data_IF_378045637222
#
_entry.id   IF_378045637222
#
_cell.length_a   1.000
_cell.length_b   1.000
_cell.length_c   1.000
_cell.angle_alpha   90.00
_cell.angle_beta   90.00
_cell.angle_gamma   90.00
#
_symmetry.space_group_name_H-M   'P 1'
#
loop_
_entity.id
_entity.type
_entity.pdbx_description
1 polymer ?
#
# COMPACT_ATOMS: atom_id res chain seq x y z
N UNK A 1 -18.57 1.75 1.54
CA UNK A 1 -17.54 2.06 0.20
C UNK A 1 -16.73 2.07 0.06
N UNK A 2 -15.83 1.16 -1.37
CA UNK A 2 -14.79 1.27 -1.10
C UNK A 2 -13.37 2.18 -1.22
N UNK A 3 -13.86 3.15 -1.37
CA UNK A 3 -12.83 5.00 -0.98
C UNK A 3 -12.77 4.94 0.80
N UNK A 4 -13.83 5.08 0.98
CA UNK A 4 -13.02 4.55 2.95
C UNK A 4 -12.29 3.60 3.43
N UNK A 5 -12.27 2.51 2.88
CA UNK A 5 -11.22 1.72 3.18
C UNK A 5 -10.02 1.88 2.70
N UNK A 6 -9.74 2.41 1.46
CA UNK A 6 -8.45 2.84 1.04
C UNK A 6 -8.27 4.10 1.98
N UNK A 7 -8.60 4.85 2.08
CA UNK A 7 -8.54 6.33 3.07
C UNK A 7 -8.19 5.86 4.60
N UNK A 8 -8.77 4.51 5.01
CA UNK A 8 -8.48 4.02 6.42
C UNK A 8 -6.67 3.12 6.30
N UNK A 9 -7.20 2.96 5.37
CA UNK A 9 -5.83 2.07 4.95
C UNK A 9 -4.53 2.96 5.13
N UNK A 10 -4.68 3.82 4.05
CA UNK A 10 -3.97 4.68 4.07
C UNK A 10 -3.02 5.81 5.23
N UNK A 11 -4.07 6.09 5.80
CA UNK A 11 -3.84 6.48 7.09
C UNK A 11 -3.57 5.48 8.16
N UNK A 12 -3.86 4.76 8.52
CA UNK A 12 -3.53 3.28 9.21
C UNK A 12 -1.91 2.61 8.38
N UNK A 13 -1.56 2.83 7.50
CA UNK A 13 -0.47 2.56 6.68
C UNK A 13 0.77 3.72 7.10
N UNK A 14 0.62 4.70 7.54
CA UNK A 14 1.41 6.40 7.48
C UNK A 14 1.23 6.45 9.21
N UNK A 15 0.53 5.93 9.87
CA UNK A 15 0.60 5.70 11.50
C UNK A 15 1.71 4.46 11.90
N UNK A 16 1.52 3.55 10.82
CA UNK A 16 2.41 2.72 10.92
C UNK A 16 4.03 2.98 10.29
N UNK A 17 3.82 3.68 9.50
CA UNK A 17 5.16 4.48 8.73
C UNK A 17 6.21 5.50 9.98
N UNK A 18 5.06 6.08 10.75
CA UNK A 18 5.86 6.96 11.54
C UNK A 18 5.75 5.97 12.76
N UNK A 19 5.47 4.77 13.29
CA UNK A 19 6.00 4.15 14.60
C UNK A 19 7.04 3.30 13.78
N UNK A 20 7.33 3.00 12.42
CA UNK A 20 8.75 2.24 12.05
C UNK A 20 10.05 3.13 12.21
N UNK A 21 9.42 4.41 12.05
CA UNK A 21 10.90 5.61 11.74
C UNK A 21 11.24 5.71 13.40
N UNK A 22 10.63 5.58 14.44
CA UNK A 22 10.27 5.35 15.67
C UNK A 22 11.32 4.42 16.51
N UNK A 23 10.95 3.49 15.20
CA UNK A 23 11.40 1.76 16.32
C UNK A 23 12.89 1.61 15.00
N UNK A 24 12.77 2.10 14.07
CA UNK A 24 14.31 1.83 13.33
C UNK A 24 15.62 2.52 14.16
N UNK A 25 15.50 3.22 14.95
CA UNK A 25 16.59 3.98 16.50
C UNK A 25 16.85 2.17 16.76
N UNK A 26 16.09 1.52 17.01
CA UNK A 26 16.40 0.55 18.00
C UNK A 26 16.25 -0.85 17.61
N UNK A 27 15.81 -1.14 16.51
CA UNK A 27 15.65 -2.16 15.55
C UNK A 27 16.15 -2.11 14.14
N UNK A 28 16.47 -3.72 13.29
CA UNK A 28 16.91 -3.34 12.23
C UNK A 28 15.52 -3.63 11.41
N UNK A 29 16.02 -2.97 9.43
CA UNK A 29 15.07 -2.95 9.18
C UNK A 29 14.46 -4.86 9.12
N UNK A 30 14.88 -5.82 8.55
CA UNK A 30 14.52 -7.26 9.26
C UNK A 30 13.99 -7.62 10.24
N UNK A 31 13.90 -7.30 11.69
CA UNK A 31 13.50 -7.12 12.34
C UNK A 31 11.92 -6.63 12.31
N UNK A 32 11.99 -5.52 12.02
CA UNK A 32 10.44 -4.53 11.89
C UNK A 32 9.77 -5.70 10.93
N UNK A 33 10.49 -5.81 9.91
CA UNK A 33 9.27 -6.74 8.80
C UNK A 33 8.74 -8.07 9.75
N UNK A 34 9.89 -8.59 10.52
CA UNK A 34 9.68 -9.97 11.30
C UNK A 34 8.47 -9.69 12.43
N UNK A 35 8.71 -9.32 13.23
CA UNK A 35 7.88 -8.83 13.93
C UNK A 35 6.00 -8.11 13.49
N UNK A 36 6.32 -7.13 12.45
CA UNK A 36 5.04 -6.95 11.93
C UNK A 36 4.13 -7.90 11.69
N UNK A 37 5.22 -8.74 10.94
CA UNK A 37 4.35 -10.25 10.46
C UNK A 37 4.04 -11.47 11.21
N UNK A 38 4.78 -11.24 12.48
CA UNK A 38 4.44 -11.97 13.41
C UNK A 38 2.80 -11.69 14.10
N UNK A 39 3.22 -10.20 14.50
CA UNK A 39 1.72 -9.72 15.08
C UNK A 39 0.80 -9.26 14.70
N UNK A 40 0.93 -9.39 13.70
CA UNK A 40 -0.54 -9.55 12.48
C UNK A 40 -0.80 -11.36 12.24
N UNK A 41 0.23 -11.92 12.12
CA UNK A 41 -0.95 -13.40 11.77
C UNK A 41 -1.04 -14.02 13.69
N UNK A 42 -0.34 -13.69 14.17
CA UNK A 42 -0.65 -13.67 15.86
C UNK A 42 -2.20 -13.35 16.00
N UNK A 43 -2.40 -12.16 15.67
CA UNK A 43 -4.08 -11.07 15.91
C UNK A 43 -5.02 -12.13 15.19
N UNK A 44 -4.49 -12.20 14.05
CA UNK A 44 -5.68 -12.94 12.77
C UNK A 44 -5.78 -14.48 13.46
N UNK A 45 -4.70 -15.16 13.76
CA UNK A 45 -5.08 -16.61 14.35
C UNK A 45 -5.89 -16.83 15.57
N UNK A 46 -5.82 -15.77 16.29
CA UNK A 46 -6.42 -15.68 17.23
C UNK A 46 -8.11 -15.04 17.36
N UNK A 47 -8.57 -14.06 16.69
CA UNK A 47 -9.64 -14.09 16.06
C UNK A 47 -10.52 -15.06 15.17
N UNK A 48 -9.53 -15.50 14.14
CA UNK A 48 -10.29 -16.46 13.26
C UNK A 48 -10.54 -17.74 14.21
N UNK A 49 -9.59 -18.10 15.00
CA UNK A 49 -9.73 -19.12 16.11
C UNK A 49 -11.08 -19.20 16.96
N UNK A 50 -11.32 -18.11 17.72
CA UNK A 50 -12.82 -17.02 18.52
C UNK A 50 -13.95 -17.21 17.47
N UNK A 51 -13.68 -17.08 16.35
CA UNK A 51 -14.69 -16.82 15.30
C UNK A 51 -15.12 -18.14 14.80
N UNK A 52 -14.71 -19.04 15.31
CA UNK A 52 -14.96 -20.80 14.57
C UNK A 52 -14.43 -20.64 12.92
N UNK A 53 -13.94 -20.14 12.42
CA UNK A 53 -13.32 -19.47 10.86
C UNK A 53 -11.82 -20.49 10.81
N UNK A 54 -12.42 -20.87 9.30
CA UNK A 54 -11.44 -22.41 8.93
C UNK A 54 -10.12 -20.93 7.80
N UNK A 55 -9.03 -21.33 7.82
CA UNK A 55 -7.68 -21.09 7.16
C UNK A 55 -7.63 -21.97 6.06
N UNK A 56 -8.33 -23.24 5.74
CA UNK A 56 -8.67 -23.64 4.68
C UNK A 56 -8.91 -22.90 3.44
N UNK A 57 -7.73 -23.17 2.45
CA UNK A 57 -8.33 -22.42 0.72
C UNK A 57 -8.02 -23.47 0.07
N UNK A 58 -8.86 -23.53 -1.00
CA UNK A 58 -8.89 -24.41 -2.51
C UNK A 58 -8.15 -23.18 -3.13
N UNK A 59 -7.22 -21.87 -2.73
CA UNK A 59 -6.66 -21.42 -4.06
C UNK A 59 -5.03 -21.25 -3.13
N UNK A 60 -4.96 -22.45 -2.45
CA UNK A 60 -3.63 -22.02 -1.99
C UNK A 60 -2.47 -21.75 -2.65
N UNK A 61 -2.45 -22.34 -4.04
CA UNK A 61 -1.52 -21.82 -5.62
C UNK A 61 -1.55 -20.31 -5.47
N UNK A 62 -2.51 -19.86 -5.77
CA UNK A 62 -2.67 -18.38 -5.94
C UNK A 62 -2.34 -17.62 -4.37
N UNK A 63 -2.45 -18.13 -3.12
CA UNK A 63 -1.78 -17.09 -2.11
C UNK A 63 -0.16 -17.27 -1.61
N UNK A 64 0.34 -18.68 -2.74
CA UNK A 64 1.75 -18.45 -2.48
C UNK A 64 2.23 -18.04 -3.59
N UNK A 65 1.42 -17.54 -4.86
CA UNK A 65 2.18 -16.52 -5.79
C UNK A 65 2.35 -15.37 -5.67
N UNK A 66 1.10 -14.62 -4.59
CA UNK A 66 0.76 -13.65 -4.10
C UNK A 66 2.22 -13.26 -3.13
N UNK A 67 1.58 -14.27 -1.78
CA UNK A 67 3.05 -14.03 -1.15
C UNK A 67 4.01 -13.94 -1.88
N UNK A 68 4.67 -14.88 -2.81
CA UNK A 68 6.06 -14.99 -2.57
C UNK A 68 6.33 -13.06 -4.03
N UNK A 69 5.23 -13.05 -4.82
CA UNK A 69 5.22 -11.38 -5.59
C UNK A 69 5.87 -10.49 -4.38
N UNK A 70 4.95 -10.97 -3.73
CA UNK A 70 5.13 -9.71 -1.98
C UNK A 70 6.01 -9.44 -1.93
N UNK A 71 6.53 -10.71 -1.47
CA UNK A 71 7.55 -10.48 -0.54
C UNK A 71 9.17 -9.77 -1.45
N UNK A 72 8.62 -10.69 -2.39
CA UNK A 72 10.34 -10.29 -3.77
C UNK A 72 9.83 -8.59 -3.95
N UNK A 73 9.17 -8.29 -3.94
CA UNK A 73 8.66 -6.74 -3.59
C UNK A 73 9.47 -5.92 -2.66
N UNK A 74 8.73 -6.40 -1.05
CA UNK A 74 9.60 -6.24 -0.32
C UNK A 74 11.27 -6.21 -0.11
N UNK A 75 11.89 -7.12 -0.95
CA UNK A 75 13.18 -6.89 -0.36
C UNK A 75 13.67 -6.26 -1.24
N UNK A 76 13.80 -6.05 -2.77
CA UNK A 76 13.94 -5.18 -3.54
C UNK A 76 14.03 -3.47 -3.42
N UNK A 77 12.28 -3.51 -2.41
CA UNK A 77 12.33 -2.20 -1.75
C UNK A 77 13.43 -1.77 -0.96
N UNK A 78 13.95 -2.44 0.05
CA UNK A 78 14.32 -2.87 1.08
C UNK A 78 15.87 -2.19 0.62
N UNK A 79 16.13 -3.53 -0.40
CA UNK A 79 17.33 -2.67 -1.02
C UNK A 79 17.75 -1.51 -1.83
N UNK A 80 16.18 -1.11 -1.99
CA UNK A 80 16.27 0.28 -2.28
C UNK A 80 16.51 1.58 -1.23
N UNK A 81 15.79 1.17 -0.32
CA UNK A 81 16.02 2.14 0.56
C UNK A 81 17.53 2.15 1.33
N UNK A 82 18.35 0.69 1.34
CA UNK A 82 19.73 0.57 1.73
C UNK A 82 20.57 1.34 0.73
N UNK A 83 20.22 2.03 -0.17
CA UNK A 83 21.06 2.37 -1.38
C UNK A 83 20.29 3.82 -2.13
N UNK A 84 19.13 4.64 -1.56
CA UNK A 84 18.73 5.62 -1.35
C UNK A 84 18.12 6.39 -0.44
N UNK A 85 18.07 7.56 -0.78
CA UNK A 85 17.62 8.54 0.01
C UNK A 85 15.94 7.93 0.11
N UNK A 86 15.70 8.09 1.63
CA UNK A 86 14.13 7.75 1.75
C UNK A 86 13.28 8.26 1.08
N UNK A 87 13.26 9.55 0.81
CA UNK A 87 12.23 10.05 -0.24
C UNK A 87 12.17 9.55 -1.31
N UNK A 88 13.11 9.35 -2.17
CA UNK A 88 13.61 8.39 -3.12
C UNK A 88 12.80 7.07 -3.47
N UNK A 89 13.41 6.76 -2.47
CA UNK A 89 12.63 5.10 -2.38
C UNK A 89 11.22 4.99 -2.07
N UNK A 90 10.70 6.38 -1.32
CA UNK A 90 8.95 6.11 -0.78
C UNK A 90 8.65 6.72 -2.22
N UNK A 91 9.19 7.75 -3.07
CA UNK A 91 8.75 7.82 -4.07
C UNK A 91 8.48 6.37 -5.18
N UNK A 92 9.38 6.28 -5.70
CA UNK A 92 9.41 4.81 -6.44
C UNK A 92 8.95 3.89 -6.30
N UNK A 93 8.28 3.31 -4.69
CA UNK A 93 7.45 2.37 -4.41
C UNK A 93 6.00 3.09 -4.82
N UNK A 94 5.98 4.36 -4.77
CA UNK A 94 4.53 5.27 -5.01
C UNK A 94 4.02 5.20 -6.81
N UNK A 95 5.05 4.69 -7.54
CA UNK A 95 4.50 4.53 -8.68
C UNK A 95 3.81 2.80 -8.88
N UNK A 96 3.56 2.14 -8.31
CA UNK A 96 2.45 1.04 -8.37
C UNK A 96 1.06 1.14 -8.71
N UNK A 97 0.61 2.17 -8.39
CA UNK A 97 -0.41 2.47 -8.98
C UNK A 97 -0.65 3.10 -10.33
N UNK A 98 0.75 3.78 -10.79
CA UNK A 98 0.82 3.83 -12.19
C UNK A 98 0.85 2.68 -13.09
N UNK A 99 1.63 1.66 -12.36
CA UNK A 99 1.92 0.33 -13.09
C UNK A 99 0.64 -0.32 -13.04
N UNK A 100 -0.10 -0.32 -12.53
CA UNK A 100 -1.67 -0.63 -12.33
C UNK A 100 -2.38 -0.50 -13.28
N UNK A 101 -2.07 0.98 -13.39
CA UNK A 101 -3.15 1.98 -14.73
C UNK A 101 -2.41 1.46 -16.20
N UNK A 102 -1.44 1.15 -16.24
CA UNK A 102 -0.54 0.75 -17.31
C UNK A 102 -0.76 -0.26 -17.74
N UNK A 103 -0.57 -1.30 -16.84
CA UNK A 103 -1.10 -2.70 -16.83
C UNK A 103 -2.80 -3.23 -17.35
N UNK A 104 -3.47 -2.35 -16.87
CA UNK A 104 -5.10 -2.24 -16.65
C UNK A 104 -5.14 -1.82 -18.46
N UNK A 105 -4.68 -0.55 -18.86
CA UNK A 105 -4.50 -0.34 -20.09
C UNK A 105 -4.06 -0.93 -21.61
N UNK A 106 -2.84 -1.90 -21.18
CA UNK A 106 -2.39 -3.10 -21.96
C UNK A 106 -3.74 -4.42 -22.17
N UNK A 107 -3.63 -4.72 -21.21
CA UNK A 107 -4.69 -5.53 -20.76
C UNK A 107 -5.82 -6.11 -21.70
N UNK A 108 -6.67 -4.07 -21.53
CA UNK A 108 -7.98 -3.72 -21.98
C UNK A 108 -7.75 -3.86 -23.43
N UNK A 109 -6.46 -3.19 -23.96
CA UNK A 109 -6.06 -3.26 -25.23
C UNK A 109 -5.84 -4.43 -26.23
N UNK A 110 -5.09 -5.43 -25.32
CA UNK A 110 -5.11 -6.80 -25.75
C UNK A 110 -6.76 -7.23 -26.02
N UNK A 111 -7.47 -6.94 -24.74
CA UNK A 111 -8.71 -8.04 -24.98
C UNK A 111 -10.01 -7.42 -25.40
N UNK A 112 -9.57 -6.00 -26.24
CA UNK A 112 -10.48 -5.43 -27.18
C UNK A 112 -11.90 -5.10 -25.83
N UNK A 113 -11.90 -5.45 -25.04
CA UNK A 113 -13.08 -5.28 -24.09
C UNK A 113 -13.21 -4.28 -22.97
N UNK A 114 -12.29 -3.30 -23.16
CA UNK A 114 -12.71 -2.11 -22.47
C UNK A 114 -11.84 -0.78 -22.69
N UNK A 115 -12.54 0.74 -22.95
CA UNK A 115 -12.80 1.61 -22.73
C UNK A 115 -11.45 2.69 -21.46
N UNK A 116 -10.19 2.86 -22.01
CA UNK A 116 -9.79 3.23 -20.78
C UNK A 116 -10.70 4.44 -20.03
N UNK A 117 -10.65 4.01 -19.06
CA UNK A 117 -11.27 5.28 -18.04
C UNK A 117 -9.92 6.29 -17.79
N UNK A 118 -9.90 7.22 -19.09
CA UNK A 118 -8.34 8.18 -19.01
C UNK A 118 -8.50 8.98 -17.83
N UNK A 119 -10.17 9.76 -17.51
CA UNK A 119 -10.08 10.68 -16.21
C UNK A 119 -9.13 10.31 -14.86
N UNK A 120 -9.34 8.40 -14.75
CA UNK A 120 -8.91 7.88 -14.23
C UNK A 120 -7.26 7.76 -13.83
N UNK A 121 -6.92 7.32 -15.18
CA UNK A 121 -5.40 7.45 -15.47
C UNK A 121 -4.95 9.11 -15.58
N UNK A 122 -5.37 9.80 -15.90
CA UNK A 122 -5.02 11.38 -15.48
C UNK A 122 -4.76 11.77 -14.28
N UNK A 123 -6.00 11.18 -13.49
CA UNK A 123 -5.72 11.55 -12.23
C UNK A 123 -4.49 10.72 -10.99
N UNK A 124 -4.36 9.20 -11.68
CA UNK A 124 -3.47 8.86 -11.19
C UNK A 124 -1.87 9.27 -11.59
N UNK A 125 -1.57 10.19 -13.04
CA UNK A 125 -1.05 10.76 -13.17
C UNK A 125 -0.40 12.23 -12.26
N UNK A 126 -1.77 12.70 -12.06
CA UNK A 126 -1.46 13.83 -11.00
C UNK A 126 -1.35 13.61 -9.81
N UNK A 127 -1.89 12.63 -9.37
CA UNK A 127 -1.36 12.42 -7.87
C UNK A 127 0.16 11.96 -7.66
N UNK A 128 0.48 10.95 -8.74
CA UNK A 128 2.10 10.91 -8.84
C UNK A 128 3.00 12.12 -8.76
N UNK A 129 2.55 12.82 -9.65
CA UNK A 129 3.07 14.72 -9.59
C UNK A 129 3.27 15.11 -8.19
N UNK A 130 1.95 15.03 -7.73
CA UNK A 130 1.69 15.37 -6.45
C UNK A 130 2.66 15.10 -5.34
N UNK A 131 2.94 13.59 -5.55
CA UNK A 131 3.86 12.66 -4.59
C UNK A 131 5.66 13.26 -4.84
N UNK A 132 5.92 13.34 -6.64
CA UNK A 132 7.23 13.52 -6.83
C UNK A 132 7.24 15.20 -5.89
N UNK A 133 6.55 16.13 -6.19
CA UNK A 133 6.54 17.50 -5.73
C UNK A 133 6.65 17.51 -3.95
N UNK A 134 5.93 16.77 -3.22
CA UNK A 134 6.16 16.28 -1.55
C UNK A 134 7.52 15.50 -1.32
N UNK A 135 7.61 14.60 -2.20
CA UNK A 135 8.81 13.86 -1.67
C UNK A 135 10.55 14.09 -2.10
N UNK A 136 10.15 15.55 -2.71
CA UNK A 136 11.44 15.75 -4.04
C UNK A 136 12.62 14.65 -4.48
N UNK A 137 12.28 13.59 -4.93
CA UNK A 137 13.22 12.52 -5.16
C UNK A 137 14.71 12.83 -5.29
N UNK A 138 15.54 12.91 -5.21
CA UNK A 138 17.03 13.27 -5.19
C UNK A 138 17.42 11.83 -6.07
N UNK A 139 18.20 12.10 -6.91
CA UNK A 139 18.94 11.00 -8.23
C UNK A 139 20.10 11.43 -8.16
N UNK A 140 20.99 10.65 -7.43
CA UNK A 140 22.54 10.73 -7.80
C UNK A 140 22.51 9.85 -8.89
N UNK A 141 24.03 9.85 -9.18
CA UNK A 141 24.52 8.77 -10.94
C UNK A 141 24.87 7.84 -10.41
N UNK A 142 25.61 8.13 -8.78
CA UNK A 142 25.78 6.66 -8.30
C UNK A 142 24.61 5.57 -8.17
N UNK A 143 23.51 6.09 -7.63
CA UNK A 143 22.55 5.19 -7.52
C UNK A 143 21.43 4.79 -8.19
N UNK A 144 21.86 4.38 -9.33
CA UNK A 144 21.03 4.09 -10.57
C UNK A 144 20.76 2.36 -10.28
N UNK A 145 21.57 1.53 -9.13
CA UNK A 145 21.49 -0.36 -8.90
C UNK A 145 20.12 0.13 -7.83
N UNK A 146 19.81 1.27 -7.04
CA UNK A 146 18.85 1.05 -6.36
C UNK A 146 17.78 2.16 -6.33
N UNK A 147 17.88 2.85 -7.50
CA UNK A 147 16.64 3.60 -8.56
C UNK A 147 16.00 2.11 -9.46
N UNK A 148 17.05 1.04 -9.78
CA UNK A 148 16.17 0.39 -10.67
C UNK A 148 15.62 -0.74 -9.77
N UNK A 149 16.13 -1.44 -8.92
CA UNK A 149 15.59 -2.00 -7.87
C UNK A 149 14.44 -1.65 -7.15
N UNK A 150 14.12 -0.13 -7.05
CA UNK A 150 13.24 0.52 -6.42
C UNK A 150 11.65 0.40 -7.84
N UNK A 151 12.26 0.75 -8.81
CA UNK A 151 11.30 0.67 -9.94
C UNK A 151 10.50 -1.06 -9.89
N UNK A 152 11.70 -2.13 -10.17
CA UNK A 152 11.17 -3.30 -10.28
C UNK A 152 10.64 -3.95 -8.95
N UNK A 153 11.02 -3.06 -7.66
CA UNK A 153 9.41 -3.73 -6.66
C UNK A 153 8.26 -2.66 -7.20
N UNK A 154 8.41 -1.75 -7.21
CA UNK A 154 7.26 -0.73 -7.57
C UNK A 154 6.06 -1.74 -8.86
N UNK A 155 6.96 -2.48 -9.50
CA UNK A 155 5.86 -2.66 -10.73
C UNK A 155 5.55 -4.58 -10.24
N UNK A 156 6.21 -5.12 -9.56
CA UNK A 156 5.97 -6.23 -8.89
C UNK A 156 4.67 -6.18 -7.57
N UNK A 157 5.26 -4.90 -6.93
CA UNK A 157 3.96 -4.35 -6.38
C UNK A 157 2.91 -4.23 -6.58
N UNK A 158 2.57 -3.55 -8.08
CA UNK A 158 1.33 -3.86 -8.71
C UNK A 158 1.06 -5.38 -9.15
N UNK A 159 1.59 -6.25 -10.06
CA UNK A 159 1.35 -7.09 -9.99
C UNK A 159 0.69 -8.30 -8.11
N UNK A 160 1.14 -7.85 -7.40
CA UNK A 160 0.86 -8.20 -6.14
C UNK A 160 -0.63 -7.63 -5.64
N UNK A 161 -0.60 -6.18 -5.52
CA UNK A 161 -2.19 -6.21 -5.89
C UNK A 161 -2.95 -5.76 -6.91
N UNK A 162 -2.89 -6.55 -8.30
CA UNK A 162 -3.82 -6.97 -8.64
C UNK A 162 -4.02 -8.34 -8.68
N UNK A 163 -3.47 -9.15 -7.72
CA UNK A 163 -3.14 -10.62 -7.59
C UNK A 163 -4.66 -11.09 -6.26
N UNK A 164 -4.30 -10.09 -5.56
CA UNK A 164 -4.92 -9.65 -4.29
C UNK A 164 -6.71 -8.92 -4.87
N UNK A 165 -6.48 -8.27 -5.73
CA UNK A 165 -8.20 -7.73 -6.74
C UNK A 165 -8.35 -9.59 -7.64
N UNK A 166 -8.02 -10.03 -8.09
CA UNK A 166 -8.31 -11.57 -8.46
C UNK A 166 -8.42 -12.41 -7.16
N UNK A 167 -7.77 -12.66 -6.00
CA UNK A 167 -8.36 -13.67 -5.36
C UNK A 167 -9.64 -12.90 -4.60
N UNK A 168 -9.96 -11.97 -4.70
CA UNK A 168 -11.09 -11.20 -3.62
C UNK A 168 -12.53 -10.85 -5.02
N UNK A 169 -12.05 -11.46 -6.31
CA UNK A 169 -13.04 -11.97 -7.31
C UNK A 169 -13.37 -13.07 -7.27
N UNK A 170 -12.61 -13.94 -6.53
CA UNK A 170 -12.71 -15.51 -6.50
C UNK A 170 -13.20 -15.68 -5.10
N UNK A 171 -13.09 -15.01 -4.34
CA UNK A 171 -14.59 -14.93 -3.55
C UNK A 171 -13.69 -15.66 -2.40
N UNK A 172 -12.56 -15.30 -1.82
CA UNK A 172 -11.64 -15.36 -1.21
C UNK A 172 -11.85 -14.16 0.38
N UNK A 173 -12.01 -14.77 1.45
CA UNK A 173 -12.10 -13.78 2.45
C UNK A 173 -10.77 -13.15 2.76
N UNK A 174 -10.97 -11.76 3.03
CA UNK A 174 -9.85 -10.75 3.24
C UNK A 174 -8.87 -11.54 4.10
N UNK A 175 -8.97 -12.03 5.38
CA UNK A 175 -8.87 -12.28 6.61
C UNK A 175 -7.53 -13.54 6.20
N UNK A 176 -7.64 -14.36 5.12
CA UNK A 176 -7.31 -15.49 4.56
C UNK A 176 -5.76 -14.89 3.70
N UNK A 177 -6.53 -13.92 2.90
CA UNK A 177 -5.20 -13.08 2.13
C UNK A 177 -3.96 -12.89 2.64
N UNK A 178 -4.56 -11.75 3.72
CA UNK A 178 -3.73 -11.18 4.78
C UNK A 178 -2.60 -12.14 5.71
N UNK A 179 -3.45 -12.95 6.34
CA UNK A 179 -2.97 -14.33 6.88
C UNK A 179 -1.86 -15.04 6.56
N UNK A 180 -2.08 -15.35 5.22
CA UNK A 180 -1.05 -16.11 4.60
C UNK A 180 0.17 -15.19 4.24
N UNK A 181 -0.19 -13.81 4.05
CA UNK A 181 0.95 -13.05 3.08
C UNK A 181 1.62 -12.28 4.78
N UNK A 182 0.81 -12.21 6.01
CA UNK A 182 1.61 -11.91 7.50
C UNK A 182 2.80 -13.33 7.53
N UNK A 183 1.76 -14.42 7.30
CA UNK A 183 2.85 -15.79 7.36
C UNK A 183 3.84 -15.82 6.98
N UNK A 184 4.09 -15.54 5.41
CA UNK A 184 5.55 -15.60 4.95
C UNK A 184 6.43 -14.49 4.69
N UNK A 185 5.73 -13.41 5.09
CA UNK A 185 6.14 -11.84 5.87
C UNK A 185 7.33 -12.32 7.03
N UNK A 186 6.17 -12.89 8.17
CA UNK A 186 7.07 -13.48 9.34
C UNK A 186 8.59 -14.36 8.79
N UNK A 187 7.83 -15.59 8.24
CA UNK A 187 9.38 -16.15 7.73
C UNK A 187 10.09 -15.83 7.33
N UNK A 188 10.12 -15.02 6.09
CA UNK A 188 10.92 -14.48 5.39
C UNK A 188 11.52 -13.46 6.29
N UNK A 189 11.14 -12.51 6.89
CA UNK A 189 11.72 -11.64 8.55
C UNK A 189 12.89 -12.22 9.09
N UNK A 190 12.32 -13.43 9.37
CA UNK A 190 13.01 -14.43 10.20
C UNK A 190 14.39 -15.23 9.26
N UNK A 191 14.00 -15.21 8.26
CA UNK A 191 15.66 -15.77 7.32
C UNK A 191 16.55 -14.36 7.52
N UNK A 192 15.73 -13.71 7.13
CA UNK A 192 16.70 -11.93 6.63
C UNK A 192 17.35 -11.75 8.28
N UNK A 193 16.23 -11.62 9.05
CA UNK A 193 16.98 -11.69 10.48
C UNK A 193 18.25 -12.30 10.46
N UNK A 194 18.03 -13.62 10.47
CA UNK A 194 19.28 -15.06 10.70
C UNK A 194 20.35 -14.68 10.06
N UNK A 195 20.42 -14.15 8.90
CA UNK A 195 21.19 -14.05 8.08
C UNK A 195 22.24 -12.94 8.12
N UNK A 196 21.77 -12.20 8.95
CA UNK A 196 22.84 -11.24 9.59
C UNK A 196 23.07 -9.70 9.24
N UNK A 197 21.64 -9.24 8.62
CA UNK A 197 21.21 -7.91 8.03
C UNK A 197 20.96 -6.81 9.17
N UNK A 198 21.24 -6.94 10.57
CA UNK A 198 21.62 -6.36 11.61
C UNK A 198 22.43 -5.50 11.68
N UNK A 199 22.85 -4.06 12.41
CA UNK A 199 23.84 -3.37 12.57
C UNK A 199 24.26 -3.93 13.69
N UNK A 200 26.19 -4.02 13.28
CA UNK A 200 26.60 -5.26 14.57
C UNK A 200 27.19 -6.67 14.68
N UNK A 201 25.78 -7.52 13.73
CA UNK A 201 26.37 -8.66 14.02
C UNK A 201 25.18 -9.25 15.11
N UNK A 202 24.58 -8.46 15.82
CA UNK A 202 23.55 -9.00 16.88
C UNK A 202 22.27 -9.30 16.06
N UNK A 203 21.66 -11.12 15.89
CA UNK A 203 20.70 -11.65 15.71
C UNK A 203 19.52 -10.83 16.53
N UNK A 204 19.33 -10.30 17.57
CA UNK A 204 18.21 -9.74 17.92
C UNK A 204 18.31 -8.16 18.98
N UNK A 205 18.29 -7.67 19.11
CA UNK A 205 18.01 -6.21 19.93
C UNK A 205 17.43 -6.35 20.89
N UNK A 206 17.88 -6.17 22.01
CA UNK A 206 17.46 -6.38 23.65
C UNK A 206 15.88 -5.55 23.41
N UNK A 207 14.94 -5.99 23.75
CA UNK A 207 13.50 -5.21 24.25
C UNK A 207 13.33 -4.44 25.31
N UNK A 208 13.18 -3.09 25.18
CA UNK A 208 12.98 -2.51 25.95
C UNK A 208 11.22 -2.71 26.28
N UNK A 209 10.43 -1.91 27.01
CA UNK A 209 9.01 -2.00 27.25
C UNK A 209 8.68 -0.95 26.12
N UNK A 210 8.99 0.04 26.27
CA UNK A 210 9.24 1.15 25.18
C UNK A 210 9.07 0.17 23.44
N UNK A 211 10.41 -0.17 23.38
CA UNK A 211 10.26 -1.21 21.91
C UNK A 211 9.12 -1.99 21.88
N UNK A 212 8.84 -2.74 22.47
CA UNK A 212 7.98 -3.89 22.50
C UNK A 212 6.24 -2.86 22.19
N UNK A 213 5.99 -1.97 22.71
CA UNK A 213 4.79 -1.24 22.52
C UNK A 213 4.70 -0.72 21.15
N UNK A 214 5.59 -0.11 20.66
CA UNK A 214 6.22 0.38 19.38
C UNK A 214 5.85 -0.62 18.51
N UNK A 215 6.65 -2.02 18.72
CA UNK A 215 6.44 -2.99 17.51
C UNK A 215 5.04 -3.29 17.66
N UNK A 216 4.52 -3.56 18.60
CA UNK A 216 3.06 -3.61 18.22
C UNK A 216 1.83 -2.75 18.25
N UNK A 217 2.32 -1.98 17.84
CA UNK A 217 1.51 -0.80 17.36
C UNK A 217 1.95 -0.61 16.22
N UNK A 218 3.09 -0.99 15.30
CA UNK A 218 3.39 -1.15 14.49
C UNK A 218 2.88 -2.57 13.48
N UNK A 219 2.72 -3.88 14.17
CA UNK A 219 2.08 -4.85 13.66
C UNK A 219 0.75 -4.96 13.83
N UNK A 220 -0.07 -3.92 14.61
CA UNK A 220 -1.50 -4.00 14.50
C UNK A 220 -1.86 -3.17 13.64
N UNK A 221 -1.02 -1.64 13.25
CA UNK A 221 -1.37 -0.81 12.42
C UNK A 221 -1.32 -1.42 10.98
N UNK A 222 -0.41 -1.74 10.79
CA UNK A 222 0.20 -3.10 9.80
C UNK A 222 -0.88 -3.54 9.45
N UNK A 223 -1.04 -4.55 10.13
CA UNK A 223 -2.41 -5.60 9.97
C UNK A 223 -4.00 -4.96 9.40
N UNK A 224 -4.10 -3.85 10.21
CA UNK A 224 -5.34 -3.17 9.96
C UNK A 224 -5.49 -2.32 8.33
N UNK A 225 -4.55 -1.61 8.30
CA UNK A 225 -4.06 -1.33 6.87
C UNK A 225 -3.80 -2.28 5.94
N UNK A 226 -3.36 -3.73 6.02
CA UNK A 226 -3.71 -4.77 5.01
C UNK A 226 -5.21 -5.37 4.82
N UNK A 227 -6.05 -5.28 5.76
CA UNK A 227 -7.39 -5.59 5.91
C UNK A 227 -8.17 -4.90 4.96
N UNK A 228 -7.90 -3.61 5.50
CA UNK A 228 -8.54 -2.32 4.86
C UNK A 228 -8.36 -2.52 3.28
N UNK A 229 -7.39 -2.27 2.96
CA UNK A 229 -6.59 -2.25 1.33
C UNK A 229 -6.91 -3.59 0.87
N UNK A 230 -7.11 -4.76 1.21
CA UNK A 230 -7.49 -5.86 0.78
C UNK A 230 -8.45 -5.82 0.77
N UNK A 231 -9.54 -5.60 1.41
CA UNK A 231 -10.85 -4.87 0.82
C UNK A 231 -11.26 -3.75 0.25
N UNK A 232 -10.60 -2.91 0.31
CA UNK A 232 -10.84 -2.12 -0.61
C UNK A 232 -10.41 -2.54 -2.08
N UNK A 233 -9.46 -3.18 -2.52
CA UNK A 233 -9.08 -3.93 -4.11
C UNK A 233 -10.06 -4.69 -4.09
N UNK A 234 -10.47 -5.42 -3.20
CA UNK A 234 -11.80 -6.55 -3.01
C UNK A 234 -12.98 -6.25 -3.94
N UNK A 235 -13.28 -4.87 -3.43
CA UNK A 235 -15.04 -4.81 -3.42
C UNK A 235 -14.62 -3.47 -4.55
N UNK A 236 -13.66 -2.56 -4.19
CA UNK A 236 -13.77 -1.40 -5.41
C UNK A 236 -13.17 -0.84 -7.03
N UNK A 237 -13.69 0.14 -7.28
CA UNK A 237 -12.83 -0.32 -8.96
C UNK A 237 -10.95 0.20 -8.27
N UNK A 238 -10.54 -1.04 -9.43
CA UNK A 238 -8.93 -1.03 -8.71
C UNK A 238 -8.54 0.73 -9.02
N UNK A 239 -8.78 1.37 -10.18
CA UNK A 239 -7.84 2.51 -10.39
C UNK A 239 -7.85 3.84 -9.33
N UNK A 240 -9.62 3.56 -8.77
CA UNK A 240 -9.80 4.57 -7.99
C UNK A 240 -9.17 4.03 -6.64
N UNK A 241 -8.97 2.61 -6.13
CA UNK A 241 -8.42 2.21 -5.32
C UNK A 241 -6.74 2.81 -4.90
N UNK A 242 -6.26 2.84 -6.42
CA UNK A 242 -4.66 2.79 -6.55
C UNK A 242 -4.74 4.45 -6.41
N UNK A 243 -5.69 5.30 -6.75
CA UNK A 243 -5.71 6.48 -6.47
C UNK A 243 -5.32 6.75 -5.34
N UNK A 244 -6.15 6.43 -4.73
CA UNK A 244 -6.72 6.72 -2.80
C UNK A 244 -5.20 6.22 -2.26
N UNK A 245 -5.05 5.46 -2.60
CA UNK A 245 -3.41 5.06 -2.04
C UNK A 245 -2.19 6.13 -1.81
N UNK A 246 -2.82 7.27 -2.99
CA UNK A 246 -1.32 8.31 -2.66
C UNK A 246 -1.85 9.16 -1.53
N UNK A 247 -3.14 8.83 -0.76
CA UNK A 247 -3.30 9.55 0.12
C UNK A 247 -2.87 9.45 1.58
N UNK A 248 -2.00 8.16 1.36
CA UNK A 248 -1.22 7.59 2.64
C UNK A 248 0.32 8.79 2.74
N UNK A 249 1.16 9.44 1.65
CA UNK A 249 1.67 10.66 1.47
C UNK A 249 1.11 11.56 2.84
N UNK A 250 -0.20 12.43 2.31
CA UNK A 250 -0.72 13.16 3.01
C UNK A 250 -0.90 12.93 4.61
N UNK A 251 -0.94 11.73 5.10
CA UNK A 251 -1.10 11.91 6.30
C UNK A 251 0.06 11.28 6.94
N UNK A 252 0.78 10.30 6.29
CA UNK A 252 2.57 10.72 6.50
C UNK A 252 3.17 12.27 6.72
N UNK A 253 2.78 13.11 6.17
CA UNK A 253 3.15 14.37 6.06
C UNK A 253 2.41 14.77 7.71
N UNK A 254 1.37 15.15 7.71
CA UNK A 254 0.70 15.23 8.78
C UNK A 254 1.08 14.71 10.07
N UNK A 255 1.77 12.84 10.08
CA UNK A 255 2.50 12.98 11.31
C UNK A 255 3.89 13.39 11.68
N UNK A 256 4.55 13.39 10.40
CA UNK A 256 5.35 14.47 10.50
C UNK A 256 5.08 15.63 11.17
N UNK A 257 4.08 16.36 10.65
CA UNK A 257 4.10 17.72 11.31
C UNK A 257 4.05 17.68 13.04
N UNK A 258 2.91 16.56 13.54
CA UNK A 258 2.64 16.23 14.63
C UNK A 258 3.40 15.95 15.76
N UNK A 259 4.31 14.60 15.10
CA UNK A 259 5.46 14.41 15.88
C UNK A 259 6.48 14.91 16.43
N UNK A 260 7.49 15.33 15.01
CA UNK A 260 8.43 15.64 14.78
C UNK A 260 8.44 17.83 14.30
N UNK A 261 7.15 18.12 14.61
CA UNK A 261 7.17 19.77 14.37
C UNK A 261 7.75 19.81 13.10
N UNK A 262 8.01 18.95 11.82
CA UNK A 262 8.45 19.55 10.62
C UNK A 262 8.16 20.63 10.08
N UNK A 263 8.81 21.87 9.66
CA UNK A 263 8.19 22.69 8.74
C UNK A 263 8.45 22.24 7.28
N UNK A 264 7.11 22.54 6.40
CA UNK A 264 7.16 22.16 5.07
C UNK A 264 6.90 23.49 4.40
N UNK A 265 8.01 23.06 3.39
CA UNK A 265 7.64 24.26 2.20
C UNK A 265 6.23 24.32 1.59
N UNK A 266 6.21 25.57 1.27
CA UNK A 266 4.96 25.56 0.18
C UNK A 266 4.62 24.57 -0.60
N UNK A 267 5.85 24.29 -1.47
CA UNK A 267 5.32 23.26 -2.41
C UNK A 267 4.88 21.70 -2.22
N UNK A 268 5.12 21.21 -0.68
CA UNK A 268 4.82 20.18 -0.26
C UNK A 268 3.05 20.88 -0.03
N UNK A 269 2.58 21.53 0.60
CA UNK A 269 1.46 21.80 0.51
C UNK A 269 0.93 21.88 -0.95
N UNK A 270 0.99 22.54 -1.76
CA UNK A 270 0.47 21.97 -3.30
C UNK A 270 -0.04 20.25 -3.61
N UNK A 271 1.30 20.26 -3.43
CA UNK A 271 1.84 18.38 -3.62
C UNK A 271 0.57 17.51 -2.97
N UNK A 272 0.19 18.03 -1.84
CA UNK A 272 -0.56 17.75 -1.22
C UNK A 272 -2.26 17.71 -2.00
N UNK A 273 -2.25 19.26 -1.93
CA UNK A 273 -3.93 20.10 -2.79
C UNK A 273 -4.06 19.20 -4.07
N UNK A 274 -2.62 18.95 -4.83
CA UNK A 274 -3.18 18.16 -6.17
C UNK A 274 -3.45 16.58 -5.98
N UNK A 275 -2.45 16.00 -4.51
CA UNK A 275 -3.21 15.04 -4.50
C UNK A 275 -4.46 13.97 -3.78
N UNK A 276 -5.33 15.70 -2.80
CA UNK A 276 -6.55 15.23 -2.59
C UNK A 276 -7.37 15.40 -3.67
N UNK A 277 -7.48 16.96 -4.32
CA UNK A 277 -8.35 16.99 -5.78
C UNK A 277 -8.49 16.00 -6.79
N UNK A 278 -7.05 15.40 -7.23
CA UNK A 278 -7.29 13.80 -7.54
C UNK A 278 -7.77 13.03 -7.50
N UNK A 279 -7.86 12.55 -5.83
CA UNK A 279 -8.56 11.84 -5.35
C UNK A 279 -10.38 11.98 -4.97
N UNK A 280 -10.55 13.32 -4.98
CA UNK A 280 -11.59 13.53 -4.90
C UNK A 280 -12.22 13.46 -6.50
N UNK A 281 -11.90 13.90 -7.28
CA UNK A 281 -12.44 13.67 -8.93
C UNK A 281 -12.70 12.22 -9.41
N UNK A 282 -11.31 11.45 -9.13
CA UNK A 282 -11.38 10.04 -9.23
C UNK A 282 -12.69 9.26 -8.54
N UNK A 283 -12.75 9.72 -7.48
CA UNK A 283 -13.87 9.23 -6.62
C UNK A 283 -15.46 9.65 -6.79
N UNK A 284 -15.57 10.84 -6.97
CA UNK A 284 -16.68 12.00 -7.91
C UNK A 284 -16.72 10.86 -9.04
N UNK A 285 -15.77 10.57 -10.42
CA UNK A 285 -15.85 9.94 -11.92
C UNK A 285 -16.26 9.12 -11.43
N UNK A 286 -16.37 8.30 -10.76
CA UNK A 286 -16.76 6.46 -10.38
C UNK A 286 -17.88 6.89 -9.70
N UNK A 287 -18.39 7.68 -8.88
CA UNK A 287 -19.50 7.83 -8.84
C UNK A 287 -20.84 7.77 -9.13
N UNK A 288 -20.22 8.73 -10.48
CA UNK A 288 -21.11 9.31 -11.02
C UNK A 288 -21.48 7.80 -12.29
N UNK A 289 -20.69 7.21 -12.34
CA UNK A 289 -20.57 6.33 -13.66
C UNK A 289 -21.07 5.16 -13.17
N UNK A 290 -21.12 4.93 -12.07
CA UNK A 290 -22.10 3.72 -10.94
C UNK A 290 -23.57 4.00 -10.68
N UNK A 291 -23.82 2.76 -10.52
CA UNK A 291 -25.56 3.49 -11.10
C UNK A 291 -26.54 4.21 -9.87
N UNK A 292 -25.86 4.52 -8.74
CA UNK A 292 -26.34 5.66 -8.01
C UNK A 292 -26.05 7.29 -8.56
N UNK A 293 -25.20 7.23 -9.74
CA UNK A 293 -25.39 8.39 -10.31
C UNK A 293 -26.66 8.62 -11.71
N UNK A 294 -26.33 7.40 -12.40
CA UNK A 294 -27.53 6.64 -13.26
C UNK A 294 -29.70 6.52 -12.23
N UNK A 295 -29.25 6.67 -11.33
CA UNK A 295 -30.74 6.84 -10.64
C UNK A 295 -30.75 8.20 -10.12
N UNK A 296 -30.09 9.13 -9.79
CA UNK A 296 -30.32 10.51 -9.78
C UNK A 296 -30.35 11.35 -11.23
N UNK A 297 -30.05 11.13 -12.04
CA UNK A 297 -29.67 11.09 -13.54
C UNK A 297 -31.54 11.04 -14.42
N UNK A 298 -32.13 9.74 -13.88
CA UNK A 298 -33.46 9.29 -13.83
C UNK A 298 -34.33 10.07 -13.20
N UNK A 299 -34.35 10.82 -11.97
CA UNK A 299 -34.98 11.80 -11.21
C UNK A 299 -34.82 13.06 -11.38
N UNK A 300 -33.83 13.60 -12.49
CA UNK A 300 -33.97 14.93 -12.82
C UNK A 300 -35.72 15.54 -14.04
N UNK A 301 -36.72 16.35 -13.20
CA UNK A 301 -37.75 16.62 -13.95
C UNK A 301 -37.66 17.28 -15.14
N UNK A 302 -36.04 17.73 -15.74
CA UNK A 302 -36.29 19.17 -16.48
C UNK A 302 -35.81 18.11 -18.05
N UNK A 303 -35.39 16.95 -18.16
CA UNK A 303 -35.13 16.00 -19.18
C UNK A 303 -36.34 15.32 -19.89
N UNK A 304 -37.53 15.44 -19.21
CA UNK A 304 -38.84 14.82 -19.22
C UNK A 304 -39.50 15.93 -20.38
N UNK A 305 -39.14 16.85 -20.80
CA UNK A 305 -39.53 17.90 -21.40
C UNK A 305 -39.25 18.71 -22.85
N UNK A 306 -38.48 17.42 -23.28
CA UNK A 306 -37.30 17.63 -24.29
C UNK A 306 -37.43 17.15 -25.52
#
# INVERSE_FOLDING_TARGET
MASLWMLYASFAFAAMGAGVKLASEFYSTSELLMYRGLIGTLILLFMVRRQGGTFKTDFGKAHLWRSLVGVTSLWLWFFAIGRLPLATAMTLNYMAPIWIAAGMFVMGWWTKTKHAEWPLVVAIASSFFGVTMVLQPAVESNQWLGGLAGVCSSMISAMAYMQVRKLGQLGEPEYRVVFYFSLTTTLVGLVATLAGDGPQGALFHAHTAYGFVLLLGIGSAALIAQMCMTRAYRVGKVLVVANLQYTGIVFSTLWGLILWGDAFDWHVWLGIGVILLSGLAATFYNTRKTARGAVVKDQDPVVSES
#
